data_IF_633019569014
#
_entry.id   IF_633019569014
#
_cell.length_a   1.000
_cell.length_b   1.000
_cell.length_c   1.000
_cell.angle_alpha   90.00
_cell.angle_beta   90.00
_cell.angle_gamma   90.00
#
_symmetry.space_group_name_H-M   'P 1'
#
loop_
_entity.id
_entity.type
_entity.pdbx_description
1 polymer ?
#
# COMPACT_ATOMS: atom_id res chain seq x y z
N UNK A 1 -1.98 -12.66 -14.14
CA UNK A 1 -0.52 -12.00 -13.53
C UNK A 1 0.74 -12.72 -13.77
N UNK A 2 0.98 -13.23 -12.67
CA UNK A 2 2.12 -14.19 -13.04
C UNK A 2 2.69 -14.83 -14.45
N UNK A 3 1.45 -15.40 -15.41
CA UNK A 3 1.37 -15.73 -16.41
C UNK A 3 2.69 -14.32 -17.26
N UNK A 4 1.85 -12.99 -16.99
CA UNK A 4 2.28 -11.93 -17.58
C UNK A 4 3.80 -11.42 -16.85
N UNK A 5 3.70 -11.36 -16.22
CA UNK A 5 5.13 -11.29 -14.77
C UNK A 5 6.28 -11.85 -15.65
N UNK A 6 5.62 -12.96 -16.20
CA UNK A 6 7.05 -14.50 -16.47
C UNK A 6 6.97 -14.32 -18.10
N UNK A 7 6.43 -13.36 -18.86
CA UNK A 7 6.42 -13.38 -20.16
C UNK A 7 5.94 -14.52 -21.25
N UNK A 8 4.82 -15.06 -20.39
CA UNK A 8 4.55 -16.16 -20.96
C UNK A 8 3.65 -16.05 -22.12
N UNK A 9 3.69 -16.93 -23.10
CA UNK A 9 2.70 -16.74 -24.55
C UNK A 9 1.70 -16.48 -24.77
N UNK A 10 0.92 -17.74 -23.30
CA UNK A 10 -0.75 -17.66 -22.72
C UNK A 10 -1.69 -16.63 -22.49
N UNK A 11 -0.49 -15.15 -22.06
CA UNK A 11 -1.06 -14.01 -21.29
C UNK A 11 -2.34 -13.96 -21.48
N UNK A 12 -2.29 -13.30 -22.79
CA UNK A 12 -3.47 -12.73 -23.09
C UNK A 12 -4.81 -13.55 -23.46
N UNK A 13 -4.48 -15.07 -23.39
CA UNK A 13 -5.55 -15.97 -23.49
C UNK A 13 -6.02 -15.86 -22.21
N UNK A 14 -5.21 -16.27 -21.19
CA UNK A 14 -5.73 -16.42 -19.45
C UNK A 14 -6.10 -15.44 -18.81
N UNK A 15 -6.00 -13.81 -19.28
CA UNK A 15 -6.47 -12.78 -19.48
C UNK A 15 -8.18 -12.44 -19.74
N UNK A 16 -8.32 -13.04 -20.94
CA UNK A 16 -9.73 -12.63 -21.38
C UNK A 16 -10.28 -13.76 -20.34
N UNK A 17 -9.89 -15.13 -20.55
CA UNK A 17 -11.18 -16.35 -19.04
C UNK A 17 -10.80 -15.41 -17.94
N UNK A 18 -9.72 -15.31 -17.15
CA UNK A 18 -9.99 -14.40 -16.59
C UNK A 18 -11.06 -13.53 -16.06
N UNK A 19 -10.92 -12.53 -17.71
CA UNK A 19 -12.20 -11.05 -17.26
C UNK A 19 -13.34 -11.59 -17.15
N UNK A 20 -13.33 -12.81 -18.49
CA UNK A 20 -15.45 -13.18 -18.39
C UNK A 20 -15.32 -13.60 -17.19
N UNK A 21 -14.48 -14.39 -16.30
CA UNK A 21 -15.10 -15.18 -15.14
C UNK A 21 -15.18 -13.98 -14.20
N UNK A 22 -14.59 -13.03 -13.80
CA UNK A 22 -15.26 -12.24 -13.21
C UNK A 22 -16.33 -11.58 -13.63
N UNK A 23 -16.75 -10.58 -15.00
CA UNK A 23 -17.99 -10.75 -15.52
C UNK A 23 -19.09 -11.45 -15.33
N UNK A 24 -18.59 -12.84 -15.22
CA UNK A 24 -19.98 -13.85 -15.33
C UNK A 24 -20.46 -13.63 -13.16
N UNK A 25 -19.11 -13.64 -12.78
CA UNK A 25 -19.46 -13.50 -11.09
C UNK A 25 -20.33 -12.42 -10.61
N UNK A 26 -19.72 -11.17 -11.41
CA UNK A 26 -20.43 -10.35 -11.15
C UNK A 26 -22.36 -9.87 -11.52
N UNK A 27 -22.10 -11.00 -12.31
CA UNK A 27 -23.35 -11.11 -12.68
C UNK A 27 -24.27 -11.51 -12.01
N UNK A 28 -23.89 -13.06 -11.28
CA UNK A 28 -24.32 -14.18 -10.30
C UNK A 28 -24.62 -13.84 -8.80
N UNK A 29 -23.27 -12.72 -8.71
CA UNK A 29 -23.22 -11.62 -7.40
C UNK A 29 -23.17 -10.54 -7.44
N UNK A 30 -24.71 -9.65 -7.86
CA UNK A 30 -24.44 -8.53 -8.44
C UNK A 30 -24.20 -7.32 -6.80
N UNK A 31 -24.14 -7.78 -5.29
CA UNK A 31 -23.49 -7.40 -4.63
C UNK A 31 -22.42 -7.28 -4.24
N UNK A 32 -21.64 -8.05 -4.65
CA UNK A 32 -19.87 -8.34 -3.97
C UNK A 32 -19.18 -7.48 -4.78
N UNK A 33 -18.39 -7.02 -3.94
CA UNK A 33 -17.40 -6.32 -4.69
C UNK A 33 -16.55 -6.94 -5.60
N UNK A 34 -15.73 -8.33 -5.19
CA UNK A 34 -14.71 -9.47 -5.29
C UNK A 34 -14.53 -9.17 -6.76
N UNK A 35 -15.26 -9.40 -7.40
CA UNK A 35 -15.31 -9.61 -8.91
C UNK A 35 -14.83 -8.24 -9.63
N UNK A 36 -15.23 -6.95 -8.99
CA UNK A 36 -14.79 -5.59 -9.47
C UNK A 36 -13.11 -5.53 -8.92
N UNK A 37 -12.75 -6.26 -7.74
CA UNK A 37 -11.42 -6.14 -7.27
C UNK A 37 -10.40 -6.84 -7.72
N UNK A 38 -11.17 -7.70 -8.45
CA UNK A 38 -10.91 -8.71 -9.60
C UNK A 38 -10.17 -8.10 -11.36
N UNK A 39 -11.40 -7.10 -11.39
CA UNK A 39 -11.65 -6.97 -13.04
C UNK A 39 -9.98 -5.72 -12.67
N UNK A 40 -10.24 -4.70 -11.57
CA UNK A 40 -9.33 -3.73 -11.42
C UNK A 40 -7.61 -4.64 -11.56
N UNK A 41 -7.33 -5.95 -10.93
CA UNK A 41 -6.26 -6.18 -10.60
C UNK A 41 -5.74 -6.50 -12.20
N UNK A 42 -6.91 -6.99 -13.28
CA UNK A 42 -7.00 -7.22 -14.43
C UNK A 42 -6.41 -5.88 -15.69
N UNK A 43 -6.79 -4.99 -15.08
CA UNK A 43 -6.86 -3.32 -15.57
C UNK A 43 -5.47 -3.35 -15.99
N UNK A 44 -4.18 -3.77 -15.02
CA UNK A 44 -2.87 -3.17 -15.51
C UNK A 44 -2.70 -3.88 -17.19
N UNK A 45 -3.29 -5.42 -17.33
CA UNK A 45 -2.75 -5.45 -18.76
C UNK A 45 -3.46 -4.93 -19.65
N UNK A 46 -4.75 -3.94 -19.68
CA UNK A 46 -5.47 -3.45 -20.91
C UNK A 46 -4.60 -2.03 -20.94
N UNK A 47 -3.23 -2.39 -21.22
CA UNK A 47 -2.48 -1.35 -22.01
C UNK A 47 -2.62 0.07 -22.07
N UNK A 48 -3.53 0.02 -23.53
CA UNK A 48 -4.41 0.54 -24.38
C UNK A 48 -5.65 1.03 -23.50
N UNK A 49 -5.86 0.51 -22.95
CA UNK A 49 -7.44 0.79 -22.13
C UNK A 49 -8.55 1.17 -23.01
N UNK A 50 -8.61 -0.49 -23.62
CA UNK A 50 -9.69 -0.86 -24.77
C UNK A 50 -10.89 -1.19 -24.46
N UNK A 51 -11.21 -1.06 -22.79
CA UNK A 51 -12.60 -1.31 -21.88
C UNK A 51 -13.47 -0.02 -21.85
N UNK A 52 -14.17 0.28 -22.07
CA UNK A 52 -15.25 1.13 -21.50
C UNK A 52 -15.28 1.63 -20.00
N UNK A 53 -14.95 0.99 -19.64
CA UNK A 53 -14.89 1.03 -17.84
C UNK A 53 -13.67 1.70 -17.43
N UNK A 54 -12.46 0.91 -18.53
CA UNK A 54 -11.21 1.87 -18.01
C UNK A 54 -11.12 3.29 -18.55
N UNK A 55 -12.03 3.34 -19.67
CA UNK A 55 -12.29 5.04 -20.20
C UNK A 55 -12.90 5.92 -19.79
N UNK A 56 -13.44 5.47 -18.59
CA UNK A 56 -14.43 6.76 -17.57
C UNK A 56 -13.65 7.73 -16.74
N UNK A 57 -13.91 8.81 -17.29
CA UNK A 57 -13.20 10.02 -16.60
C UNK A 57 -12.72 10.04 -15.61
N UNK A 58 -11.68 10.55 -14.66
CA UNK A 58 -11.47 10.42 -13.33
C UNK A 58 -12.19 11.46 -12.75
N UNK A 59 -12.50 11.03 -11.56
CA UNK A 59 -13.61 12.04 -10.51
C UNK A 59 -12.79 13.47 -10.41
N UNK A 60 -11.72 13.96 -10.82
CA UNK A 60 -10.81 15.04 -10.11
C UNK A 60 -9.71 15.39 -10.74
N UNK A 61 -9.49 16.82 -11.17
CA UNK A 61 -8.28 17.26 -11.82
C UNK A 61 -7.08 16.24 -11.58
N UNK A 62 -5.92 16.25 -12.19
CA UNK A 62 -4.34 15.75 -12.27
C UNK A 62 -4.75 14.31 -11.44
N UNK A 63 -5.63 13.69 -11.38
CA UNK A 63 -6.09 12.37 -11.49
C UNK A 63 -5.72 11.29 -13.08
N UNK A 64 -5.25 10.12 -12.98
CA UNK A 64 -4.71 9.81 -14.08
C UNK A 64 -6.45 9.02 -14.73
N UNK A 65 -5.97 8.44 -16.03
CA UNK A 65 -6.33 8.03 -17.23
C UNK A 65 -7.01 6.66 -16.52
N UNK A 66 -8.34 6.04 -16.04
CA UNK A 66 -9.02 5.20 -15.44
C UNK A 66 -7.67 3.85 -15.29
N UNK A 67 -8.43 2.65 -14.29
CA UNK A 67 -10.01 2.40 -14.55
C UNK A 67 -11.13 2.92 -13.73
N UNK A 68 -11.68 4.28 -13.81
CA UNK A 68 -12.73 4.27 -12.40
C UNK A 68 -14.11 4.16 -12.69
N UNK A 69 -14.40 3.42 -13.90
CA UNK A 69 -15.49 2.75 -13.98
C UNK A 69 -15.45 1.56 -13.41
N UNK A 70 -14.49 0.67 -13.43
CA UNK A 70 -13.98 -0.66 -11.94
C UNK A 70 -14.16 -0.07 -10.71
N UNK A 71 -13.94 1.28 -10.84
CA UNK A 71 -13.41 1.68 -8.83
C UNK A 71 -14.57 2.08 -8.77
N UNK A 72 -15.77 2.74 -9.36
CA UNK A 72 -16.62 2.89 -9.36
C UNK A 72 -17.66 1.71 -8.93
N UNK A 73 -17.57 0.55 -9.06
CA UNK A 73 -18.47 -0.68 -9.39
C UNK A 73 -18.40 -1.03 -8.00
N UNK A 74 -16.51 -1.45 -7.40
CA UNK A 74 -16.31 -2.17 -6.63
C UNK A 74 -16.82 -0.86 -5.11
N UNK A 75 -16.56 0.49 -5.33
CA UNK A 75 -17.13 1.55 -4.35
C UNK A 75 -18.25 1.71 -3.87
N UNK A 76 -19.52 1.41 -4.96
CA UNK A 76 -20.49 1.61 -5.08
C UNK A 76 -20.93 0.04 -3.97
N UNK A 77 -20.64 -1.23 -3.84
CA UNK A 77 -21.01 -2.01 -2.95
C UNK A 77 -20.51 -2.63 -1.66
N UNK A 78 -19.09 -2.10 -1.80
CA UNK A 78 -18.23 -1.56 -0.43
C UNK A 78 -17.35 -0.59 -0.41
N UNK A 79 -17.98 0.43 -0.03
CA UNK A 79 -17.27 1.85 0.22
C UNK A 79 -16.04 1.94 0.79
N UNK A 80 -15.13 2.69 0.00
CA UNK A 80 -13.86 2.56 0.49
C UNK A 80 -13.26 1.43 0.81
N UNK A 81 -13.67 0.25 -0.11
CA UNK A 81 -12.95 -0.79 0.25
C UNK A 81 -11.39 -0.94 -0.29
N UNK A 82 -10.48 -1.45 0.83
CA UNK A 82 -9.21 -1.41 1.10
C UNK A 82 -8.48 -1.47 -0.65
N UNK A 83 -8.91 -3.24 -0.67
CA UNK A 83 -8.28 -3.75 -1.64
C UNK A 83 -8.23 -3.09 -3.34
N UNK A 84 -9.62 -2.61 -3.80
CA UNK A 84 -9.76 -1.64 -5.14
C UNK A 84 -8.73 -0.80 -4.61
N UNK A 85 -8.87 0.02 -3.74
CA UNK A 85 -7.89 1.53 -3.93
C UNK A 85 -6.27 0.82 -4.06
N UNK A 86 -5.93 -0.38 -3.65
CA UNK A 86 -4.64 -0.46 -3.91
C UNK A 86 -4.77 -1.19 -5.35
N UNK A 87 -5.51 -2.01 -6.03
CA UNK A 87 -5.35 -2.24 -7.40
C UNK A 87 -5.54 -0.80 -8.00
N UNK A 88 -6.02 0.07 -7.80
CA UNK A 88 -5.73 1.67 -8.63
C UNK A 88 -4.35 1.55 -8.71
N UNK A 89 -4.04 1.57 -7.21
CA UNK A 89 -2.50 1.88 -7.24
C UNK A 89 -1.78 1.51 -8.15
N UNK A 90 -1.91 0.12 -8.18
CA UNK A 90 -0.82 -0.76 -8.67
C UNK A 90 -1.12 -0.72 -10.36
N UNK A 91 -2.23 -0.53 -10.63
CA UNK A 91 -2.55 -0.01 -11.91
C UNK A 91 -2.20 1.55 -12.66
N UNK A 92 -1.69 2.30 -11.40
CA UNK A 92 -0.87 3.83 -12.00
C UNK A 92 0.44 3.08 -11.59
N UNK A 93 1.14 2.52 -10.88
CA UNK A 93 2.40 1.93 -11.17
C UNK A 93 2.86 1.41 -12.46
N UNK A 94 1.97 0.26 -12.74
CA UNK A 94 2.30 -0.50 -14.16
C UNK A 94 2.04 0.50 -15.54
N UNK A 95 1.60 1.47 -15.05
CA UNK A 95 1.01 2.21 -16.44
C UNK A 95 2.39 2.88 -16.47
N UNK A 96 2.95 3.99 -15.73
CA UNK A 96 3.89 4.74 -15.84
C UNK A 96 5.38 3.94 -16.37
N UNK A 97 5.89 4.21 -17.27
CA UNK A 97 7.17 3.99 -18.30
C UNK A 97 8.06 3.98 -17.40
N UNK A 98 8.30 3.92 -15.90
CA UNK A 98 9.23 4.17 -15.42
C UNK A 98 9.08 6.16 -15.34
N UNK A 99 7.79 6.60 -15.26
CA UNK A 99 8.20 7.86 -15.16
C UNK A 99 8.22 8.32 -13.41
N UNK A 100 7.92 9.63 -13.31
CA UNK A 100 7.66 9.90 -11.92
C UNK A 100 6.31 9.76 -11.58
N UNK A 101 6.54 9.55 -9.70
CA UNK A 101 5.39 9.24 -8.97
C UNK A 101 4.19 10.14 -8.95
N UNK A 102 4.67 10.89 -9.26
CA UNK A 102 3.26 12.37 -9.39
C UNK A 102 1.74 11.98 -9.57
N UNK A 103 1.72 10.80 -10.48
CA UNK A 103 0.24 10.54 -10.52
C UNK A 103 -0.14 9.78 -9.53
N UNK A 104 0.97 8.84 -8.79
CA UNK A 104 0.05 7.76 -7.49
C UNK A 104 0.65 8.53 -6.41
N UNK A 105 0.99 10.18 -5.91
CA UNK A 105 0.87 10.65 -4.77
C UNK A 105 -0.06 11.56 -4.56
N UNK A 106 -0.68 11.74 -6.14
CA UNK A 106 -1.90 12.87 -6.14
C UNK A 106 -3.13 11.85 -5.93
N UNK A 107 -3.49 10.47 -6.54
CA UNK A 107 -3.95 9.82 -6.17
C UNK A 107 -4.16 9.49 -5.02
N UNK A 108 -3.09 8.73 -4.03
CA UNK A 108 -3.28 9.03 -2.54
C UNK A 108 -3.73 9.62 -1.37
N UNK A 109 -3.22 10.81 -1.92
CA UNK A 109 -3.89 12.30 -1.69
C UNK A 109 -5.07 12.37 -1.50
N UNK A 110 -5.56 12.07 -2.89
CA UNK A 110 -7.37 12.49 -2.79
C UNK A 110 -7.98 11.08 -2.71
N UNK A 111 -7.07 10.22 -2.30
CA UNK A 111 -8.24 9.07 -1.29
C UNK A 111 -8.21 9.56 0.54
N UNK A 112 -6.95 9.54 0.70
CA UNK A 112 -6.73 9.84 1.62
C UNK A 112 -7.56 11.14 2.68
N UNK A 113 -8.07 12.17 1.75
CA UNK A 113 -8.84 13.40 2.01
C UNK A 113 -10.17 12.50 1.30
N UNK A 114 -10.71 11.91 0.44
CA UNK A 114 -11.96 11.46 0.70
C UNK A 114 -12.50 10.66 1.67
N UNK A 115 -11.72 9.91 1.80
CA UNK A 115 -12.09 8.52 2.91
C UNK A 115 -11.94 8.83 4.03
N UNK A 116 -13.01 8.34 5.04
CA UNK A 116 -13.44 8.26 6.33
C UNK A 116 -12.05 8.41 7.24
N UNK A 117 -11.78 9.10 8.25
CA UNK A 117 -10.48 9.17 8.90
C UNK A 117 -10.09 7.49 9.20
N UNK A 118 -11.13 6.29 10.03
CA UNK A 118 -10.99 5.14 10.02
C UNK A 118 -10.70 4.53 9.41
N UNK A 119 -10.57 4.70 8.14
CA UNK A 119 -10.52 3.58 6.76
C UNK A 119 -9.23 3.43 6.92
N UNK A 120 -8.84 1.89 6.60
CA UNK A 120 -7.54 1.18 6.12
C UNK A 120 -6.60 2.05 4.84
N UNK A 121 -7.94 3.26 4.50
CA UNK A 121 -7.13 3.73 3.03
C UNK A 121 -6.00 5.32 3.62
N UNK A 122 -6.23 5.21 4.89
CA UNK A 122 -5.30 6.22 5.31
C UNK A 122 -3.74 5.96 5.46
N UNK A 123 -3.51 4.66 5.05
CA UNK A 123 -2.37 3.76 4.90
C UNK A 123 -1.47 4.15 3.72
N UNK A 124 -2.50 4.33 2.01
CA UNK A 124 -2.60 4.44 1.20
C UNK A 124 -1.05 5.37 0.98
N UNK A 125 -1.00 6.54 1.27
CA UNK A 125 0.27 7.44 1.24
C UNK A 125 1.20 6.76 1.69
N UNK A 126 1.20 5.94 2.81
CA UNK A 126 3.00 5.33 3.27
C UNK A 126 3.11 4.08 2.00
N UNK A 127 2.58 3.20 1.27
CA UNK A 127 2.87 2.56 -0.16
C UNK A 127 3.34 3.74 -0.66
N UNK A 128 3.19 4.85 -0.75
CA UNK A 128 3.75 5.51 -1.99
C UNK A 128 5.15 5.85 -1.83
N UNK A 129 5.40 6.13 -0.31
CA UNK A 129 6.70 6.86 0.35
C UNK A 129 7.58 5.78 -0.11
N UNK A 130 6.81 4.30 0.49
CA UNK A 130 7.99 2.58 0.42
C UNK A 130 8.20 2.75 -1.46
N UNK A 131 7.64 2.90 -2.20
CA UNK A 131 7.74 2.86 -3.11
C UNK A 131 9.21 3.77 -3.61
N UNK A 132 8.50 5.53 -3.54
CA UNK A 132 9.56 6.35 -4.02
C UNK A 132 11.02 5.67 -3.33
N UNK A 133 10.91 5.39 -1.83
CA UNK A 133 12.06 4.71 -1.39
C UNK A 133 12.82 3.97 -1.99
N UNK A 134 12.25 2.73 -2.42
CA UNK A 134 12.35 1.96 -3.56
C UNK A 134 13.11 2.28 -5.06
N UNK A 135 12.71 3.21 -5.35
CA UNK A 135 13.54 4.15 -6.89
C UNK A 135 14.91 4.64 -6.67
N UNK A 136 14.55 5.63 -5.19
CA UNK A 136 15.53 6.47 -5.13
C UNK A 136 17.04 5.42 -4.57
N UNK A 137 17.18 4.05 -4.06
CA UNK A 137 18.00 3.67 -3.75
C UNK A 137 19.26 3.36 -4.61
N UNK A 138 19.13 3.46 -5.79
CA UNK A 138 20.40 4.17 -6.69
C UNK A 138 20.94 5.53 -6.82
N UNK A 139 21.03 5.59 -5.72
CA UNK A 139 21.53 7.36 -5.07
C UNK A 139 21.94 7.08 -3.41
N UNK A 140 23.09 6.06 -3.41
CA UNK A 140 23.53 6.06 -2.06
C UNK A 140 23.88 7.59 -1.59
N UNK A 141 23.94 7.88 -0.51
CA UNK A 141 24.44 8.63 0.40
C UNK A 141 23.39 9.48 1.53
N UNK A 142 22.56 9.89 1.11
CA UNK A 142 21.40 10.83 1.67
C UNK A 142 20.50 9.74 2.57
N UNK A 143 20.37 8.33 2.71
CA UNK A 143 19.14 7.73 2.48
C UNK A 143 18.26 7.61 4.46
N UNK A 144 18.62 7.88 5.21
CA UNK A 144 18.31 8.46 6.51
C UNK A 144 17.46 9.58 6.74
N UNK A 145 17.66 10.62 5.69
CA UNK A 145 16.72 12.18 6.04
C UNK A 145 15.42 11.77 4.78
N UNK A 146 15.42 11.28 4.21
CA UNK A 146 13.91 10.80 3.46
C UNK A 146 12.85 10.45 3.99
N UNK A 147 12.66 9.12 5.07
CA UNK A 147 11.96 9.56 5.75
C UNK A 147 11.43 10.49 6.92
N UNK A 148 12.33 11.24 7.26
CA UNK A 148 12.14 12.41 7.91
C UNK A 148 11.99 13.88 6.92
N UNK A 149 11.48 13.35 6.17
CA UNK A 149 10.40 14.25 5.29
C UNK A 149 9.15 15.05 6.10
N UNK A 150 9.10 15.74 6.00
CA UNK A 150 7.79 16.52 6.98
C UNK A 150 6.44 15.64 6.47
N UNK A 151 6.35 15.40 4.89
CA UNK A 151 4.91 14.67 4.59
C UNK A 151 4.82 13.13 5.06
N UNK A 152 6.19 12.36 4.72
CA UNK A 152 5.81 11.09 5.41
C UNK A 152 5.60 10.74 6.78
N UNK A 153 6.08 11.56 7.79
CA UNK A 153 6.05 12.00 9.15
C UNK A 153 4.27 12.19 9.49
N UNK A 154 4.33 13.38 9.14
CA UNK A 154 2.52 13.73 9.12
C UNK A 154 1.50 12.34 8.18
N UNK A 155 2.07 12.17 7.30
CA UNK A 155 1.03 11.18 6.86
C UNK A 155 1.01 9.41 7.41
N UNK A 156 2.52 9.12 8.69
CA UNK A 156 2.10 7.99 9.45
C UNK A 156 1.55 8.56 10.38
N UNK A 157 1.47 9.23 10.99
CA UNK A 157 0.75 9.91 12.04
C UNK A 157 -0.56 10.07 11.73
N UNK A 158 -1.22 10.38 10.45
CA UNK A 158 -2.55 10.69 10.29
C UNK A 158 -3.46 8.99 9.96
N UNK A 159 -2.31 7.96 9.41
CA UNK A 159 -2.64 6.64 9.52
C UNK A 159 -2.59 6.08 11.00
N UNK A 160 -2.11 6.85 12.03
CA UNK A 160 -1.48 5.64 13.36
C UNK A 160 -3.08 6.42 14.00
N UNK A 161 -3.16 8.00 14.29
CA UNK A 161 -4.38 8.31 14.47
C UNK A 161 -5.80 8.64 13.82
N UNK A 162 -5.96 8.19 12.97
CA UNK A 162 -6.95 8.24 11.79
C UNK A 162 -7.63 6.86 12.00
N UNK A 163 -6.96 5.84 11.50
CA UNK A 163 -6.84 4.51 11.21
C UNK A 163 -6.88 3.29 12.46
N UNK A 164 -5.33 3.10 12.92
CA UNK A 164 -5.26 2.77 13.72
C UNK A 164 -5.63 2.76 15.35
N UNK A 165 -5.57 3.48 15.93
CA UNK A 165 -6.12 3.81 16.89
C UNK A 165 -7.66 3.94 17.13
N UNK A 166 -8.67 3.12 15.68
CA UNK A 166 -10.02 3.28 15.75
C UNK A 166 -10.25 2.09 15.50
N UNK A 167 -9.20 1.00 14.71
CA UNK A 167 -9.23 -0.40 13.77
C UNK A 167 -9.50 -1.04 15.00
N UNK A 168 -9.95 -2.14 14.23
CA UNK A 168 -10.10 -3.31 15.14
C UNK A 168 -8.73 -3.93 14.15
N UNK A 169 -7.91 -4.33 15.10
CA UNK A 169 -6.04 -4.87 14.90
C UNK A 169 -6.43 -6.09 14.55
N UNK A 170 -7.56 -6.90 15.24
CA UNK A 170 -7.20 -8.36 14.80
C UNK A 170 -7.52 -9.06 13.67
N UNK A 171 -8.48 -8.17 13.20
CA UNK A 171 -8.64 -8.37 11.29
C UNK A 171 -8.17 -7.15 10.74
N UNK A 172 -6.91 -6.31 11.04
CA UNK A 172 -6.69 -5.45 10.53
C UNK A 172 -5.55 -5.88 9.12
N UNK A 173 -5.22 -6.02 8.11
CA UNK A 173 -4.24 -6.07 7.41
C UNK A 173 -2.64 -6.06 8.15
N UNK A 174 -2.37 -7.45 8.03
CA UNK A 174 -0.48 -7.21 8.25
C UNK A 174 0.19 -6.30 7.50
N UNK A 175 -0.36 -6.43 6.03
CA UNK A 175 0.60 -5.25 5.49
C UNK A 175 0.45 -3.91 5.88
N UNK A 176 -0.51 -3.63 6.18
CA UNK A 176 -0.87 -2.43 6.56
C UNK A 176 -0.15 -1.94 7.78
N UNK A 177 -0.70 -2.81 8.84
CA UNK A 177 0.19 -2.76 10.11
C UNK A 177 1.78 -2.86 9.47
N UNK A 178 2.45 -3.56 8.47
CA UNK A 178 4.22 -3.27 8.74
C UNK A 178 4.34 -2.27 7.94
N UNK A 179 3.36 -1.59 6.70
CA UNK A 179 3.75 -0.23 6.33
C UNK A 179 3.48 0.77 7.49
N UNK A 180 3.08 1.01 8.22
CA UNK A 180 2.71 1.53 9.37
C UNK A 180 3.88 2.23 10.24
N UNK A 181 4.42 0.94 11.20
CA UNK A 181 5.72 0.45 11.82
C UNK A 181 6.86 0.98 11.16
N UNK A 182 6.78 0.21 9.92
CA UNK A 182 8.09 1.02 9.09
C UNK A 182 8.17 2.48 9.08
N UNK A 183 6.97 3.24 8.78
CA UNK A 183 6.86 4.76 8.16
C UNK A 183 7.21 4.98 10.02
N UNK A 184 6.48 4.64 10.84
CA UNK A 184 6.70 5.39 12.28
C UNK A 184 8.05 5.12 12.88
N UNK A 185 8.82 4.20 12.22
CA UNK A 185 10.10 3.68 12.54
C UNK A 185 10.80 4.57 12.15
N UNK A 186 10.88 4.90 10.56
CA UNK A 186 11.65 5.58 9.71
C UNK A 186 11.89 6.98 9.91
N UNK A 187 10.75 7.70 10.49
CA UNK A 187 10.27 8.72 11.10
C UNK A 187 11.00 8.81 12.71
N UNK A 188 11.69 8.04 13.23
CA UNK A 188 12.34 8.03 14.39
C UNK A 188 10.97 8.33 15.56
N UNK A 189 9.67 7.52 15.12
CA UNK A 189 8.51 8.11 16.08
C UNK A 189 8.62 6.62 17.02
N UNK A 190 9.39 6.23 17.83
CA UNK A 190 9.66 4.99 18.01
C UNK A 190 8.31 4.50 19.50
N UNK A 191 7.82 5.33 19.89
CA UNK A 191 6.78 4.98 20.98
C UNK A 191 5.93 4.58 20.01
N UNK A 192 5.45 5.04 19.17
CA UNK A 192 4.34 5.11 18.54
C UNK A 192 4.26 4.25 17.63
N UNK A 193 5.33 3.76 16.70
CA UNK A 193 5.88 2.11 16.17
C UNK A 193 6.14 1.46 17.27
N UNK A 194 6.35 1.58 18.43
CA UNK A 194 6.22 0.29 19.47
C UNK A 194 5.03 -0.28 19.41
N UNK A 195 3.89 1.18 19.52
CA UNK A 195 2.01 0.36 19.60
C UNK A 195 1.72 -0.73 18.17
N UNK A 196 2.69 0.10 17.47
CA UNK A 196 2.22 -0.82 15.83
C UNK A 196 2.56 -2.48 16.36
N UNK A 197 4.05 -2.78 16.61
CA UNK A 197 4.77 -3.79 16.69
C UNK A 197 4.14 -4.59 17.55
N UNK A 198 3.86 -4.34 19.03
CA UNK A 198 2.70 -5.05 19.80
C UNK A 198 1.75 -5.38 18.61
N UNK A 199 0.82 -4.34 18.41
CA UNK A 199 -0.56 -4.82 17.73
C UNK A 199 -0.09 -6.03 16.70
N UNK A 200 1.13 -5.77 15.85
CA UNK A 200 2.05 -6.88 14.72
C UNK A 200 2.13 -8.07 15.90
N UNK A 201 1.77 -8.53 16.74
CA UNK A 201 2.45 -9.56 17.29
C UNK A 201 4.13 -9.99 16.84
N UNK A 202 3.94 -11.47 16.83
CA UNK A 202 5.05 -12.34 15.33
C UNK A 202 4.89 -12.17 14.26
N UNK A 203 4.11 -11.35 13.98
CA UNK A 203 4.16 -11.62 12.25
C UNK A 203 4.42 -10.36 11.64
N UNK A 204 5.33 -10.84 10.18
CA UNK A 204 6.01 -10.30 9.59
C UNK A 204 5.67 -9.97 8.17
N UNK A 205 6.09 -8.98 6.94
CA UNK A 205 5.58 -9.35 5.74
C UNK A 205 6.76 -8.56 4.94
N UNK A 206 7.66 -9.48 3.77
CA UNK A 206 8.99 -8.92 3.48
C UNK A 206 8.79 -7.46 2.89
N UNK A 207 7.96 -7.26 2.14
CA UNK A 207 7.71 -5.46 1.71
C UNK A 207 6.71 -4.89 3.42
N UNK A 208 7.14 -3.37 3.72
CA UNK A 208 8.17 -2.81 2.94
C UNK A 208 9.82 -2.90 3.53
N UNK A 209 10.35 -3.92 4.50
CA UNK A 209 11.82 -3.88 5.16
C UNK A 209 12.19 -4.18 3.94
N UNK A 210 12.48 -5.72 3.63
CA UNK A 210 13.22 -5.58 2.26
C UNK A 210 13.65 -4.74 1.12
N UNK A 211 12.89 -3.08 0.87
CA UNK A 211 13.63 -2.42 0.39
C UNK A 211 14.35 -1.52 1.18
N UNK A 212 14.91 -2.28 2.81
CA UNK A 212 15.48 -1.68 3.67
C UNK A 212 16.95 -1.87 3.12
N UNK A 213 16.95 -3.39 2.39
CA UNK A 213 18.14 -4.36 2.65
C UNK A 213 19.00 -3.99 1.55
N UNK A 214 19.97 -4.73 1.43
CA UNK A 214 20.75 -4.38 -0.06
C UNK A 214 20.48 -5.75 -0.83
N UNK A 215 19.94 -6.65 -0.52
CA UNK A 215 19.15 -7.39 -0.98
C UNK A 215 17.99 -7.66 -0.63
N UNK A 216 16.57 -6.90 -1.62
CA UNK A 216 15.32 -7.01 -1.34
C UNK A 216 14.82 -8.41 -1.54
N UNK A 217 15.87 -9.23 -1.77
CA UNK A 217 15.43 -10.86 -2.71
C UNK A 217 15.58 -11.78 -1.61
N UNK A 218 16.22 -11.27 -0.69
CA UNK A 218 16.48 -11.87 0.96
C UNK A 218 15.75 -11.37 1.84
N UNK A 219 14.70 -13.00 1.89
CA UNK A 219 13.79 -12.81 2.89
C UNK A 219 14.67 -12.37 4.44
N UNK A 220 15.65 -13.59 4.75
CA UNK A 220 15.76 -13.76 6.06
C UNK A 220 16.72 -12.02 6.71
N UNK A 221 17.53 -11.06 5.42
CA UNK A 221 17.91 -10.17 6.09
C UNK A 221 16.99 -8.93 5.74
N UNK A 222 15.33 -9.07 5.14
CA UNK A 222 14.40 -8.30 5.72
C UNK A 222 13.92 -8.43 6.95
N UNK A 223 14.15 -9.62 7.57
CA UNK A 223 13.39 -9.87 8.29
C UNK A 223 14.03 -9.60 9.77
N UNK A 224 15.63 -9.94 9.69
CA UNK A 224 16.73 -9.09 10.35
C UNK A 224 16.30 -7.06 10.61
N UNK A 225 16.26 -7.09 9.52
CA UNK A 225 15.83 -5.55 9.38
C UNK A 225 14.41 -5.22 10.52
N UNK A 226 13.51 -6.15 10.04
CA UNK A 226 11.53 -5.85 11.02
C UNK A 226 12.53 -6.21 12.56
N UNK A 227 13.00 -7.05 13.00
CA UNK A 227 13.03 -7.42 14.38
C UNK A 227 14.38 -6.23 14.42
N UNK A 228 15.22 -5.59 13.83
CA UNK A 228 16.07 -4.46 14.80
C UNK A 228 15.39 -3.28 14.77
N UNK A 229 14.19 -2.95 14.07
CA UNK A 229 13.35 -2.41 14.00
C UNK A 229 11.98 -1.85 14.75
N UNK A 230 11.74 -3.13 15.19
CA UNK A 230 10.95 -3.84 16.33
C UNK A 230 11.95 -3.42 17.80
N UNK A 231 13.07 -4.05 18.41
CA UNK A 231 13.27 -4.21 19.34
C UNK A 231 13.83 -2.40 19.75
N UNK A 232 14.16 -1.91 18.88
CA UNK A 232 14.67 -0.44 18.85
C UNK A 232 13.25 0.02 19.01
N UNK A 233 12.31 0.33 18.75
CA UNK A 233 11.10 0.52 19.43
C UNK A 233 10.71 0.46 20.28
N UNK A 234 10.59 -0.74 20.43
CA UNK A 234 10.23 -1.67 22.02
C UNK A 234 10.63 -1.20 23.15
N UNK A 235 12.65 -0.68 22.76
CA UNK A 235 13.22 -0.11 24.08
C UNK A 235 13.27 1.17 24.43
N UNK A 236 12.87 2.27 23.02
CA UNK A 236 12.10 3.57 23.50
C UNK A 236 11.15 3.40 24.46
N UNK A 237 10.39 3.05 23.78
CA UNK A 237 9.02 3.11 24.80
C UNK A 237 8.89 3.35 26.03
N UNK A 238 10.10 2.03 26.60
CA UNK A 238 9.84 1.47 27.81
C UNK A 238 10.92 3.06 28.86
N UNK A 239 11.40 4.08 28.41
CA UNK A 239 11.95 4.83 28.44
C UNK A 239 13.14 4.38 29.38
N UNK A 240 14.25 5.73 29.75
CA UNK A 240 15.20 5.26 31.04
C UNK A 240 15.12 4.79 31.99
N UNK A 241 15.09 3.75 32.72
CA UNK A 241 14.51 2.91 34.14
C UNK A 241 15.18 4.85 34.99
N UNK A 242 14.10 4.67 35.65
CA UNK A 242 14.52 5.61 36.72
C UNK A 242 15.24 4.93 37.97
N UNK A 243 17.03 5.37 37.89
CA UNK A 243 17.95 5.03 38.45
C UNK A 243 17.43 4.45 39.87
N UNK A 244 17.83 3.54 40.31
CA UNK A 244 17.67 3.39 41.49
C UNK A 244 19.09 4.42 42.48
N UNK A 245 18.80 5.18 43.01
CA UNK A 245 20.01 6.04 43.42
C UNK A 245 20.02 5.48 45.00
N UNK A 246 21.08 4.64 45.15
CA UNK A 246 21.81 4.22 46.41
C UNK A 246 22.40 5.47 46.96
#
# INVERSE_FOLDING_TARGET
MRAHREGHRRTRELWREAWQSCQLAAHHSPADPVPWVCLLALAQLDKEQRQEEHRVPPPGPLLFPGPWGLLAEADRRDPYNREAYHRMLQFVYARRAGGSLAEAVNFAQWVSSSAPGQSALQVLPLYVHVERYREERGYEKALDLHWATEDATRDAQKALHGWFDHADLATSSLLDLNHLAHALWGALRFSDAARVFEALGPYFTPLPWAYRTPDPADRAVAEEMFLRARVRSLAGARGPRPGVGG
#
